data_IF_051860001845
#
_entry.id   IF_051860001845
#
_cell.length_a   1.000
_cell.length_b   1.000
_cell.length_c   1.000
_cell.angle_alpha   90.00
_cell.angle_beta   90.00
_cell.angle_gamma   90.00
#
_symmetry.space_group_name_H-M   'P 1'
#
loop_
_entity.id
_entity.type
_entity.pdbx_description
1 polymer ?
#
# COMPACT_ATOMS: atom_id res chain seq x y z
N UNK A 1 -1.57 13.28 -12.42
CA UNK A 1 -1.44 12.56 -11.57
C UNK A 1 -1.59 11.55 -11.92
N UNK A 2 -0.67 10.16 -12.44
CA UNK A 2 -0.96 8.87 -12.23
C UNK A 2 -1.47 8.51 -11.61
N UNK A 3 -2.19 7.87 -12.06
CA UNK A 3 -3.36 6.81 -10.93
C UNK A 3 -2.51 4.88 -11.06
N UNK A 4 -2.43 4.63 -10.65
CA UNK A 4 -1.25 3.25 -10.36
C UNK A 4 -2.17 2.43 -10.04
N UNK A 5 -2.80 1.20 -10.74
CA UNK A 5 -3.23 0.03 -10.62
C UNK A 5 -3.09 -0.56 -8.82
N UNK A 6 -4.40 -0.97 -7.98
CA UNK A 6 -3.67 -1.89 -6.95
C UNK A 6 -3.06 -3.10 -7.04
N UNK A 7 -3.08 -3.28 -8.19
CA UNK A 7 -2.04 -4.66 -8.04
C UNK A 7 -0.41 -4.12 -8.07
N UNK A 8 -0.19 -2.72 -8.51
CA UNK A 8 1.20 -3.03 -8.12
C UNK A 8 1.38 -2.14 -6.42
N UNK A 9 0.41 -2.16 -5.85
CA UNK A 9 0.65 -2.01 -4.38
C UNK A 9 2.16 -2.64 -3.62
N UNK A 10 2.07 -3.59 -3.75
CA UNK A 10 3.24 -5.10 -3.77
C UNK A 10 4.47 -4.28 -4.02
N UNK A 11 4.55 -4.20 -5.42
CA UNK A 11 6.03 -3.66 -5.68
C UNK A 11 6.38 -2.23 -5.42
N UNK A 12 5.44 -1.46 -5.50
CA UNK A 12 5.47 -0.14 -4.73
C UNK A 12 6.37 -0.53 -3.20
N UNK A 13 5.91 -1.27 -2.90
CA UNK A 13 6.21 -1.46 -1.25
C UNK A 13 7.90 -2.50 -1.16
N UNK A 14 7.90 -2.95 -2.26
CA UNK A 14 9.14 -3.71 -2.50
C UNK A 14 10.25 -2.48 -3.15
N UNK A 15 9.88 -1.93 -4.00
CA UNK A 15 10.95 -0.91 -4.58
C UNK A 15 11.29 0.24 -3.01
N UNK A 16 10.13 0.41 -2.28
CA UNK A 16 10.73 1.63 -1.12
C UNK A 16 11.27 0.80 -0.01
N UNK A 17 11.08 -0.77 -0.07
CA UNK A 17 12.15 -1.25 0.41
C UNK A 17 13.30 -1.47 0.77
N UNK A 18 13.59 -2.15 -0.81
CA UNK A 18 15.07 -1.60 -1.29
C UNK A 18 15.85 0.08 -1.61
N UNK A 19 14.64 0.94 -1.50
CA UNK A 19 15.28 2.18 -1.65
C UNK A 19 15.96 2.60 -0.08
N UNK A 20 14.87 1.94 0.96
CA UNK A 20 15.25 2.26 2.67
C UNK A 20 16.63 1.20 2.66
N UNK A 21 16.84 0.66 2.10
CA UNK A 21 18.08 -0.50 2.80
C UNK A 21 17.16 -1.09 3.37
N UNK A 22 16.60 -2.07 3.37
CA UNK A 22 15.52 -3.10 4.00
C UNK A 22 14.22 -2.67 5.07
N UNK A 23 13.49 -3.67 5.37
CA UNK A 23 12.41 -3.00 6.13
C UNK A 23 12.54 -2.77 7.53
N UNK A 24 13.34 -2.94 7.97
CA UNK A 24 13.73 -2.09 9.45
C UNK A 24 14.11 -0.75 9.63
N UNK A 25 14.69 -0.19 8.27
CA UNK A 25 14.75 0.96 7.80
C UNK A 25 14.06 1.81 7.18
N UNK A 26 13.07 1.08 6.16
CA UNK A 26 11.63 1.66 5.92
C UNK A 26 10.88 1.92 7.46
N UNK A 27 11.01 0.96 7.93
CA UNK A 27 10.04 0.96 9.51
C UNK A 27 10.02 2.23 10.18
N UNK A 28 11.49 2.38 10.36
CA UNK A 28 12.37 3.71 10.75
C UNK A 28 11.92 5.34 10.27
N UNK A 29 11.97 4.82 9.01
CA UNK A 29 12.03 6.19 8.14
C UNK A 29 10.71 6.57 8.22
N UNK A 30 9.24 5.48 8.13
CA UNK A 30 8.02 5.82 8.12
C UNK A 30 7.32 5.68 8.99
N UNK A 31 8.01 5.67 10.45
CA UNK A 31 7.18 5.48 11.49
C UNK A 31 6.46 4.60 12.07
N UNK A 32 6.30 3.33 10.91
CA UNK A 32 5.44 2.20 11.33
C UNK A 32 5.97 1.14 11.51
N UNK A 33 5.34 -0.17 12.18
CA UNK A 33 5.78 -1.23 12.36
C UNK A 33 6.61 -2.15 11.78
N UNK A 34 7.47 -2.70 11.56
CA UNK A 34 7.90 -3.71 10.25
C UNK A 34 7.46 -4.45 9.65
N UNK A 35 6.24 -5.10 11.05
CA UNK A 35 5.27 -6.09 10.73
C UNK A 35 4.09 -5.68 9.81
N UNK A 36 4.15 -4.69 9.38
CA UNK A 36 3.05 -3.55 8.77
C UNK A 36 3.62 -3.84 7.31
N UNK A 37 4.85 -3.18 7.21
CA UNK A 37 5.42 -3.49 6.64
C UNK A 37 5.90 -4.98 5.85
N UNK A 38 6.01 -5.94 6.63
CA UNK A 38 6.19 -7.58 6.14
C UNK A 38 4.96 -7.82 5.52
N UNK A 39 3.51 -7.53 6.21
CA UNK A 39 2.19 -7.78 5.79
C UNK A 39 2.33 -7.22 3.94
N UNK A 40 2.43 -5.99 3.78
CA UNK A 40 2.37 -4.80 2.77
C UNK A 40 3.05 -5.83 1.70
N UNK A 41 4.36 -6.42 1.84
CA UNK A 41 5.03 -7.06 0.80
C UNK A 41 5.21 -8.35 0.51
N UNK A 42 4.34 -9.16 1.52
CA UNK A 42 4.17 -10.14 1.51
C UNK A 42 2.25 -10.23 1.07
N UNK A 43 2.23 -9.21 0.41
CA UNK A 43 0.60 -9.58 -0.02
C UNK A 43 -0.39 -9.40 0.87
N UNK A 44 -0.24 -9.38 2.39
CA UNK A 44 -1.03 -9.89 3.78
C UNK A 44 -2.31 -8.81 3.65
N UNK A 45 -2.21 -8.48 4.91
CA UNK A 45 -3.44 -7.40 5.32
C UNK A 45 -3.68 -6.45 4.91
N UNK A 46 -4.90 -5.96 4.06
CA UNK A 46 -5.38 -5.10 3.12
C UNK A 46 -4.63 -3.80 4.00
N UNK A 47 -5.20 -3.55 5.23
CA UNK A 47 -5.06 -2.65 6.37
C UNK A 47 -3.64 -2.00 6.29
N UNK A 48 -2.73 -3.67 6.86
CA UNK A 48 -1.07 -3.18 6.60
C UNK A 48 -0.57 -2.44 5.27
N UNK A 49 -1.63 -3.27 4.23
CA UNK A 49 -0.61 -2.76 2.75
C UNK A 49 -1.21 -1.03 2.69
N UNK A 50 -2.31 -0.65 3.44
CA UNK A 50 -2.98 0.75 2.86
C UNK A 50 -2.24 1.54 4.14
N UNK A 51 -2.02 1.01 4.85
CA UNK A 51 -0.63 2.39 6.05
C UNK A 51 0.25 2.32 5.14
N UNK A 52 1.18 1.83 4.95
CA UNK A 52 2.59 1.68 4.31
C UNK A 52 2.23 2.47 2.88
N UNK A 53 1.62 1.99 2.42
CA UNK A 53 1.06 3.25 0.88
C UNK A 53 1.08 4.16 1.48
N UNK A 54 0.09 4.84 2.20
CA UNK A 54 -0.38 6.26 2.79
C UNK A 54 0.90 6.89 3.41
N UNK A 55 1.81 6.16 3.90
CA UNK A 55 2.97 6.33 4.57
C UNK A 55 3.82 7.00 3.66
N UNK A 56 4.29 5.99 2.50
CA UNK A 56 4.62 6.64 1.16
C UNK A 56 4.16 7.52 0.69
N UNK A 57 3.08 7.98 1.04
CA UNK A 57 2.22 9.34 0.25
C UNK A 57 1.14 8.68 -0.96
N UNK A 58 1.01 7.35 -1.12
CA UNK A 58 -0.12 7.21 -2.07
C UNK A 58 -1.17 7.21 -1.10
N UNK A 59 -2.48 7.55 -2.28
CA UNK A 59 -3.81 7.98 -1.48
C UNK A 59 -4.46 6.47 -2.46
N UNK A 60 -5.00 5.45 -0.86
CA UNK A 60 -5.73 4.16 -1.29
C UNK A 60 -7.00 4.33 -1.29
N UNK A 61 -7.42 4.47 -2.73
CA UNK A 61 -8.97 4.94 -3.00
C UNK A 61 -9.52 3.67 -3.41
N UNK A 62 -10.89 2.88 -2.36
CA UNK A 62 -11.74 1.75 -2.16
C UNK A 62 -12.83 2.48 -3.30
N UNK A 63 -13.37 2.28 -4.21
CA UNK A 63 -14.38 2.99 -5.15
C UNK A 63 -15.83 1.95 -5.31
N UNK A 64 -16.77 2.25 -4.57
CA UNK A 64 -17.86 1.92 -4.77
C UNK A 64 -18.46 2.30 -6.42
N UNK A 65 -18.86 1.70 -7.09
CA UNK A 65 -19.57 1.98 -8.15
C UNK A 65 -21.10 1.23 -8.38
N UNK A 66 -22.43 2.18 -8.88
CA UNK A 66 -23.50 1.54 -9.08
C UNK A 66 -23.18 0.77 -9.88
N UNK A 67 -23.92 -0.14 -10.42
CA UNK A 67 -23.93 -1.11 -11.11
C UNK A 67 -25.30 -0.92 -12.09
N UNK A 68 -24.80 -0.34 -13.45
CA UNK A 68 -25.59 0.54 -14.24
C UNK A 68 -26.98 -0.41 -14.75
N UNK A 69 -27.93 0.22 -14.10
CA UNK A 69 -29.45 -0.27 -13.67
C UNK A 69 -29.61 -1.07 -13.10
N UNK A 70 -29.26 -0.92 -11.26
CA UNK A 70 -29.30 -2.27 -10.31
C UNK A 70 -29.43 -1.25 -9.45
N UNK A 71 -29.40 -0.34 -9.08
CA UNK A 71 -30.13 0.92 -7.78
C UNK A 71 -30.97 1.93 -8.86
N UNK A 72 -32.50 1.36 -8.80
CA UNK A 72 -33.37 2.71 -9.21
C UNK A 72 -34.15 2.15 -8.18
#
# INVERSE_FOLDING_TARGET
MTERPISDAQSIVSDAVEMAGGQHALARQLHISQADISQAVNNGRTDSRNRVLNALGYVVVETIRPMKGQNR
#
